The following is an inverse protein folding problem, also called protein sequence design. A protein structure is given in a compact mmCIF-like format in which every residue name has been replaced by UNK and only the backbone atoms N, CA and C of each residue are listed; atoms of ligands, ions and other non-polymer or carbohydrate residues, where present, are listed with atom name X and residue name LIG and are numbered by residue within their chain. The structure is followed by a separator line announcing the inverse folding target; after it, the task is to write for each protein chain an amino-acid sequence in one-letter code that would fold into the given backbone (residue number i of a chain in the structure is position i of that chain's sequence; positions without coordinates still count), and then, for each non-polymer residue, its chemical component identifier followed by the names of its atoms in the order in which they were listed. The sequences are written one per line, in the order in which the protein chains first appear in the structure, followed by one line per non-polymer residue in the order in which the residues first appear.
data_IF_831264644809
#
_entry.id   IF_831264644809
#
_cell.length_a   1.000
_cell.length_b   1.000
_cell.length_c   1.000
_cell.angle_alpha   90.00
_cell.angle_beta   90.00
_cell.angle_gamma   90.00
#
_symmetry.space_group_name_H-M   'P 1'
#
loop_
_entity.id
_entity.type
_entity.pdbx_description
1 polymer ?
#
# COMPACT_ATOMS: atom_id res chain seq x y z
N UNK A 1 -23.65 2.00 -44.85
CA UNK A 1 -24.84 1.61 -43.90
C UNK A 1 -23.62 2.88 -43.04
N UNK A 2 -23.99 3.80 -42.58
CA UNK A 2 -23.40 4.96 -41.31
C UNK A 2 -24.70 4.18 -39.86
N UNK A 3 -24.52 3.74 -38.86
CA UNK A 3 -24.62 3.69 -37.99
C UNK A 3 -24.63 5.14 -37.01
N UNK A 4 -25.75 5.97 -37.39
CA UNK A 4 -25.61 7.12 -36.69
C UNK A 4 -25.83 7.22 -35.59
N UNK A 5 -25.30 6.74 -34.36
CA UNK A 5 -25.60 7.01 -33.10
C UNK A 5 -26.06 8.18 -32.70
N UNK A 6 -27.50 8.54 -32.91
CA UNK A 6 -28.24 9.19 -32.46
C UNK A 6 -27.95 9.75 -30.94
N UNK A 7 -27.19 10.49 -30.17
CA UNK A 7 -26.87 10.76 -28.75
C UNK A 7 -27.86 11.40 -28.60
N UNK A 8 -29.00 10.77 -27.67
CA UNK A 8 -29.94 11.61 -26.99
C UNK A 8 -29.50 12.68 -26.17
N UNK A 9 -29.94 13.98 -26.24
CA UNK A 9 -29.55 14.89 -24.56
C UNK A 9 -30.34 15.14 -23.75
N UNK A 10 -30.11 14.79 -23.11
CA UNK A 10 -31.08 14.75 -21.60
C UNK A 10 -32.30 13.31 -21.23
N UNK A 11 -32.05 12.19 -20.74
CA UNK A 11 -32.50 11.49 -20.13
C UNK A 11 -31.64 11.92 -18.66
N UNK A 12 -32.06 12.64 -17.89
CA UNK A 12 -31.96 13.25 -16.70
C UNK A 12 -32.45 12.04 -15.47
N UNK A 13 -33.19 11.32 -15.59
CA UNK A 13 -33.37 10.08 -15.04
C UNK A 13 -32.28 9.09 -14.71
N UNK A 14 -31.64 8.98 -15.80
CA UNK A 14 -30.67 7.60 -16.16
C UNK A 14 -29.04 8.01 -15.17
N UNK A 15 -28.86 9.17 -15.21
CA UNK A 15 -27.87 9.75 -14.48
C UNK A 15 -28.03 9.99 -12.96
N UNK A 16 -29.23 10.28 -12.74
CA UNK A 16 -29.88 10.74 -11.54
C UNK A 16 -29.95 9.14 -11.13
N UNK A 17 -30.77 8.40 -11.08
CA UNK A 17 -30.17 7.13 -10.72
C UNK A 17 -29.36 6.33 -10.67
N UNK A 18 -28.36 6.49 -11.40
CA UNK A 18 -26.36 6.10 -11.64
C UNK A 18 -25.59 6.71 -10.38
N UNK A 19 -26.52 8.30 -10.05
CA UNK A 19 -25.52 8.43 -8.84
C UNK A 19 -25.87 8.15 -7.81
N UNK A 20 -27.39 8.11 -7.75
CA UNK A 20 -27.70 7.74 -6.61
C UNK A 20 -27.39 6.54 -6.15
N UNK A 21 -27.34 5.39 -7.26
CA UNK A 21 -26.75 4.25 -7.15
C UNK A 21 -25.14 4.08 -6.42
N UNK A 22 -24.05 5.06 -7.18
CA UNK A 22 -23.24 5.11 -6.96
C UNK A 22 -22.82 5.71 -5.49
N UNK A 23 -23.73 6.99 -4.70
CA UNK A 23 -23.89 6.96 -3.36
C UNK A 23 -24.41 5.78 -2.89
N UNK A 24 -24.67 5.30 -3.01
CA UNK A 24 -25.69 4.31 -1.73
C UNK A 24 -24.27 2.98 -2.13
N UNK A 25 -23.72 3.00 -3.28
CA UNK A 25 -22.78 2.09 -2.88
C UNK A 25 -21.16 2.49 -2.09
N UNK A 26 -21.32 4.06 -2.89
CA UNK A 26 -19.94 5.14 -1.50
C UNK A 26 -20.31 4.60 -0.17
N UNK A 27 -21.59 5.38 0.35
CA UNK A 27 -21.65 5.27 1.51
C UNK A 27 -21.89 3.73 2.04
N UNK A 28 -22.78 2.82 2.01
CA UNK A 28 -22.56 1.14 2.13
C UNK A 28 -21.09 0.59 2.07
N UNK A 29 -20.25 0.99 1.56
CA UNK A 29 -18.61 0.57 1.34
C UNK A 29 -17.88 1.35 2.27
N UNK A 30 -18.58 2.84 2.64
CA UNK A 30 -17.54 3.43 3.71
C UNK A 30 -17.95 3.23 5.08
N UNK A 31 -19.80 2.78 4.98
CA UNK A 31 -20.26 1.94 6.59
C UNK A 31 -19.53 1.02 6.62
N UNK A 32 -19.13 0.08 5.92
CA UNK A 32 -18.33 -1.09 6.28
C UNK A 32 -17.07 -0.75 6.80
N UNK A 33 -16.11 -0.04 5.90
CA UNK A 33 -14.91 0.48 6.55
C UNK A 33 -15.04 0.87 7.73
N UNK A 34 -15.86 1.85 8.17
CA UNK A 34 -15.81 2.49 9.30
C UNK A 34 -16.07 1.77 10.28
N UNK A 35 -17.01 0.77 10.00
CA UNK A 35 -17.54 -0.57 11.66
C UNK A 35 -16.35 -1.36 11.74
N UNK A 36 -15.71 -1.53 10.28
CA UNK A 36 -14.28 -2.32 10.59
C UNK A 36 -12.92 -1.87 11.65
N UNK A 37 -12.55 -0.30 11.01
CA UNK A 37 -11.77 0.54 11.97
C UNK A 37 -12.67 0.25 13.16
N UNK A 38 -13.77 0.39 14.21
CA UNK A 38 -14.21 0.25 15.36
C UNK A 38 -13.91 -0.45 15.45
N UNK A 39 -14.28 -1.97 14.86
CA UNK A 39 -14.61 -3.34 15.44
C UNK A 39 -12.72 -3.78 15.41
N UNK A 40 -11.92 -2.99 14.94
CA UNK A 40 -10.42 -3.21 14.88
C UNK A 40 -9.75 -2.46 16.51
N UNK A 41 -10.23 -1.23 16.65
CA UNK A 41 -9.66 -0.50 17.96
C UNK A 41 -9.41 -1.30 18.95
N UNK A 42 -8.09 -1.26 18.94
CA UNK A 42 -7.45 -1.55 20.17
C UNK A 42 -7.55 -0.47 21.42
N UNK A 43 -8.23 -0.49 22.30
CA UNK A 43 -7.56 -0.05 24.07
C UNK A 43 -7.11 1.52 24.06
N UNK A 44 -7.16 2.02 24.09
CA UNK A 44 -6.00 3.20 24.12
C UNK A 44 -5.42 2.81 25.32
N UNK A 45 -4.35 1.98 25.64
CA UNK A 45 -3.20 1.84 26.38
C UNK A 45 -2.03 0.56 26.23
N UNK A 46 -2.51 0.05 24.95
CA UNK A 46 -2.01 -1.54 24.34
C UNK A 46 -2.09 -1.50 22.76
N UNK A 47 -1.20 -0.52 22.21
CA UNK A 47 -1.01 -1.27 20.62
C UNK A 47 0.34 -1.01 20.49
N UNK A 48 0.66 -2.17 20.37
CA UNK A 48 2.46 -2.18 19.95
C UNK A 48 2.82 -1.40 18.37
N UNK A 49 4.07 -0.30 18.27
CA UNK A 49 4.34 0.54 17.52
C UNK A 49 3.69 -0.01 15.93
N UNK A 50 3.90 -1.58 16.15
CA UNK A 50 3.75 -2.57 15.10
C UNK A 50 2.34 -2.83 14.49
N UNK A 51 1.45 -2.71 15.50
CA UNK A 51 -0.14 -2.99 15.17
C UNK A 51 -0.14 -0.83 14.84
N UNK A 52 0.04 0.00 15.16
CA UNK A 52 -0.06 0.95 14.38
C UNK A 52 -0.33 0.95 13.14
N UNK A 53 1.14 0.96 12.92
CA UNK A 53 1.72 0.86 11.80
C UNK A 53 1.06 -0.17 10.36
N UNK A 54 0.14 -1.16 11.27
CA UNK A 54 0.02 -2.24 9.93
C UNK A 54 -1.57 -1.50 10.18
N UNK A 55 -2.32 -1.27 11.69
CA UNK A 55 -3.82 -0.32 11.14
C UNK A 55 -3.47 0.82 9.89
N UNK A 56 -2.80 1.71 10.25
CA UNK A 56 -2.27 2.85 9.55
C UNK A 56 -2.52 2.93 8.21
N UNK A 57 -1.60 1.56 7.22
CA UNK A 57 -1.23 1.15 6.49
C UNK A 57 -2.94 0.48 5.76
N UNK A 58 -3.74 0.12 6.46
CA UNK A 58 -5.03 -0.70 5.82
C UNK A 58 -6.18 0.61 5.79
N UNK A 59 -5.75 1.39 6.60
CA UNK A 59 -6.73 2.76 6.84
C UNK A 59 -6.69 3.24 5.54
N UNK A 60 -4.95 3.06 5.11
CA UNK A 60 -4.68 4.28 3.65
C UNK A 60 -4.82 3.33 2.34
N UNK A 61 -4.92 2.17 2.49
CA UNK A 61 -5.07 0.97 1.32
C UNK A 61 -5.99 1.08 0.47
N UNK A 62 -7.03 1.49 0.62
CA UNK A 62 -7.98 1.53 -0.23
C UNK A 62 -7.78 2.95 -0.97
N UNK A 63 -7.06 3.69 -0.56
CA UNK A 63 -6.86 4.97 -1.06
C UNK A 63 -5.76 5.49 -2.31
N UNK A 64 -4.74 4.01 -2.43
CA UNK A 64 -3.64 4.10 -2.73
C UNK A 64 -2.48 4.40 -2.13
N UNK A 65 -2.61 4.14 -0.55
CA UNK A 65 -1.71 4.66 0.52
C UNK A 65 -1.76 5.97 1.13
N UNK A 66 -1.12 6.28 2.41
CA UNK A 66 -0.67 6.98 2.77
C UNK A 66 0.04 8.35 2.60
N UNK A 67 -0.20 9.08 2.33
CA UNK A 67 0.61 10.55 1.83
C UNK A 67 2.09 10.86 2.68
N UNK A 68 2.88 11.13 2.14
CA UNK A 68 4.43 11.63 2.55
C UNK A 68 3.77 12.51 3.85
N UNK A 69 3.04 13.33 3.61
CA UNK A 69 2.64 14.39 4.73
C UNK A 69 1.77 13.97 6.05
N UNK A 70 1.20 13.05 5.66
CA UNK A 70 0.31 12.24 6.79
C UNK A 70 1.14 10.81 7.67
N UNK A 71 2.22 10.86 6.46
CA UNK A 71 3.05 9.15 7.52
C UNK A 71 4.14 10.47 7.94
N UNK A 72 4.62 11.12 7.74
CA UNK A 72 5.45 12.26 8.37
C UNK A 72 4.90 12.52 9.84
N UNK A 73 3.52 13.48 9.64
CA UNK A 73 2.84 13.65 10.72
C UNK A 73 2.70 12.79 12.31
N UNK A 74 2.21 11.08 11.64
CA UNK A 74 1.92 10.50 12.72
C UNK A 74 3.04 9.74 13.05
N UNK A 75 4.17 9.50 12.43
CA UNK A 75 5.63 8.61 12.26
C UNK A 75 6.48 9.17 12.63
N UNK A 76 6.95 10.67 12.02
CA UNK A 76 7.95 11.17 12.34
C UNK A 76 9.25 10.78 11.26
N UNK A 77 8.30 10.00 9.98
CA UNK A 77 9.31 9.11 9.51
C UNK A 77 8.92 8.67 7.59
N UNK A 78 9.89 9.11 6.86
CA UNK A 78 9.56 9.02 5.54
C UNK A 78 8.79 7.33 5.09
N UNK A 79 8.43 7.86 3.87
CA UNK A 79 7.43 6.82 3.18
C UNK A 79 8.59 5.38 3.10
N UNK A 80 9.73 5.60 2.62
CA UNK A 80 10.56 4.17 2.32
C UNK A 80 10.91 3.81 3.75
N UNK A 81 10.95 4.53 4.56
CA UNK A 81 11.13 3.69 6.13
C UNK A 81 10.19 3.25 6.95
N UNK A 82 8.57 3.80 6.59
CA UNK A 82 7.87 2.99 6.80
C UNK A 82 7.33 1.86 6.09
N UNK A 83 7.81 1.70 5.25
CA UNK A 83 7.06 0.54 3.86
C UNK A 83 7.97 -0.11 5.09
N UNK A 84 9.75 0.04 5.24
CA UNK A 84 10.71 -1.24 5.45
C UNK A 84 9.55 -1.66 7.08
N UNK A 85 9.37 -0.63 7.86
CA UNK A 85 8.59 -0.91 9.06
C UNK A 85 7.05 -1.83 9.05
N UNK A 86 6.62 -1.29 8.24
CA UNK A 86 5.29 -2.27 7.89
C UNK A 86 5.64 -3.54 7.29
N UNK A 87 6.68 -3.71 7.01
CA UNK A 87 6.64 -5.31 6.40
C UNK A 87 7.66 -5.99 7.57
N UNK A 88 8.23 -4.91 8.85
CA UNK A 88 8.83 -5.95 9.85
C UNK A 88 7.01 -6.21 10.51
N UNK A 89 6.57 -5.38 10.67
CA UNK A 89 5.65 -5.26 11.72
C UNK A 89 4.24 -6.25 10.93
N UNK A 90 3.91 -6.27 10.28
CA UNK A 90 3.35 -7.75 9.13
C UNK A 90 4.16 -9.40 9.77
N UNK A 91 5.19 -9.17 9.78
CA UNK A 91 6.08 -10.19 9.42
C UNK A 91 5.94 -10.82 11.27
N UNK A 92 6.01 -9.65 12.00
CA UNK A 92 5.97 -9.95 13.47
C UNK A 92 4.62 -10.05 14.20
N UNK A 93 3.94 -9.64 13.34
CA UNK A 93 2.31 -9.76 13.89
C UNK A 93 1.58 -11.30 13.22
N UNK A 94 2.30 -11.47 12.40
CA UNK A 94 1.82 -12.74 11.69
C UNK A 94 0.52 -12.93 10.53
N UNK A 95 0.75 -11.62 9.97
CA UNK A 95 -0.80 -11.41 9.57
C UNK A 95 -0.88 -12.44 7.96
N UNK A 96 -2.56 -12.27 8.58
CA UNK A 96 -3.28 -13.56 7.61
C UNK A 96 -2.65 -12.82 6.02
N UNK A 97 -2.60 -13.90 4.84
CA UNK A 97 -1.90 -13.78 3.56
C UNK A 97 -2.99 -13.21 2.74
N UNK A 98 -3.81 -12.92 2.93
CA UNK A 98 -5.00 -12.14 2.27
C UNK A 98 -4.96 -10.36 2.63
N UNK A 99 -4.53 -10.16 3.97
CA UNK A 99 -3.77 -8.65 4.49
C UNK A 99 -2.67 -8.88 3.65
N UNK A 100 -1.77 -9.36 3.68
CA UNK A 100 -0.42 -9.14 3.07
C UNK A 100 -0.37 -8.85 1.79
N UNK A 101 -1.02 -9.66 0.74
CA UNK A 101 -1.60 -9.17 -0.12
C UNK A 101 -2.26 -7.98 -0.46
N UNK A 102 -2.83 -7.54 -0.02
CA UNK A 102 -3.62 -6.77 -0.31
C UNK A 102 -2.52 -5.18 -0.05
N UNK A 103 -1.61 -5.32 1.08
CA UNK A 103 -0.90 -4.36 1.34
C UNK A 103 0.18 -4.46 0.39
N UNK A 104 0.69 -5.41 -0.26
CA UNK A 104 1.42 -5.62 -1.32
C UNK A 104 1.41 -5.00 -2.34
N UNK A 105 0.04 -4.84 -2.49
CA UNK A 105 -0.20 -4.43 -3.81
C UNK A 105 -0.29 -2.30 -3.63
N UNK A 106 -0.42 -2.26 -2.41
CA UNK A 106 -0.10 -0.64 -2.48
C UNK A 106 1.06 -0.10 -1.75
N UNK A 107 1.90 -0.56 -1.00
CA UNK A 107 3.11 -0.47 -0.13
C UNK A 107 4.15 -2.22 -0.83
N UNK A 108 4.40 -1.41 -2.25
CA UNK A 108 5.40 -2.53 -2.45
C UNK A 108 6.90 -2.59 -1.59
N UNK A 109 7.24 -3.87 -1.12
CA UNK A 109 8.53 -3.64 -0.57
C UNK A 109 9.33 -3.59 -1.67
N UNK A 110 10.51 -2.68 -1.21
CA UNK A 110 11.99 -2.98 -1.75
C UNK A 110 12.52 -3.71 -2.27
N UNK A 111 12.28 -4.72 -2.79
CA UNK A 111 13.49 -5.61 -2.90
C UNK A 111 14.67 -4.68 -3.58
N UNK A 112 16.01 -5.13 -2.87
CA UNK A 112 17.26 -4.98 -3.76
C UNK A 112 17.55 -5.12 -5.03
N UNK A 113 16.81 -4.20 -5.90
CA UNK A 113 17.32 -4.41 -6.70
C UNK A 113 18.72 -4.45 -7.13
N UNK A 114 19.70 -6.03 -7.11
CA UNK A 114 20.63 -6.28 -7.31
C UNK A 114 21.56 -5.51 -8.72
N UNK A 115 21.85 -4.57 -8.60
CA UNK A 115 22.27 -3.96 -9.80
C UNK A 115 22.71 -4.80 -10.71
N UNK A 116 22.20 -4.88 -11.82
CA UNK A 116 23.64 -5.36 -13.16
C UNK A 116 24.11 -4.32 -13.89
N UNK A 117 25.12 -3.87 -13.08
CA UNK A 117 25.86 -2.80 -13.15
C UNK A 117 26.87 -3.45 -14.65
N UNK A 118 26.25 -3.60 -15.72
CA UNK A 118 26.94 -3.63 -16.90
C UNK A 118 28.05 -2.98 -17.42
N UNK A 119 28.58 -2.67 -16.86
CA UNK A 119 29.99 -1.96 -17.01
C UNK A 119 30.96 -1.71 -15.83
N UNK A 120 32.53 -2.19 -16.43
CA UNK A 120 33.85 -1.97 -16.01
C UNK A 120 34.24 -3.54 -15.41
N UNK A 121 34.24 -4.31 -16.42
CA UNK A 121 35.53 -5.37 -16.07
C UNK A 121 36.83 -4.24 -16.10
N UNK A 122 37.09 -3.56 -15.37
CA UNK A 122 38.19 -3.35 -15.45
C UNK A 122 39.47 -4.43 -14.03
N UNK A 123 40.12 -5.11 -14.65
CA UNK A 123 41.43 -5.68 -14.46
C UNK A 123 41.73 -5.10 -13.49
N UNK A 124 41.88 -5.84 -11.95
CA UNK A 124 43.04 -5.10 -11.15
C UNK A 124 42.95 -6.09 -10.00
N UNK A 125 44.23 -6.75 -9.29
CA UNK A 125 45.04 -7.34 -8.80
C UNK A 125 44.18 -8.43 -7.58
N UNK A 126 44.67 -9.47 -7.16
CA UNK A 126 46.01 -9.00 -6.20
C UNK A 126 46.19 -10.57 -6.12
N UNK A 127 47.68 -10.74 -6.61
CA UNK A 127 48.03 -12.24 -6.30
C UNK A 127 48.73 -12.33 -4.78
N UNK A 128 48.28 -13.21 -4.17
CA UNK A 128 48.78 -13.49 -3.66
C UNK A 128 49.51 -15.20 -3.13
N UNK A 129 51.06 -15.24 -2.98
CA UNK A 129 51.87 -16.35 -2.97
C UNK A 129 51.16 -17.76 -1.48
N UNK A 130 50.93 -18.53 -2.27
CA UNK A 130 50.95 -19.90 -1.47
C UNK A 130 52.48 -20.55 -1.18
N UNK A 131 53.04 -19.85 0.25
CA UNK A 131 54.40 -20.80 0.58
C UNK A 131 53.49 -21.47 2.13
N UNK A 132 53.30 -22.87 2.24
CA UNK A 132 53.41 -23.36 3.00
C UNK A 132 54.41 -25.09 2.89
N UNK A 133 55.32 -25.59 4.19
CA UNK A 133 56.34 -26.19 4.07
C UNK A 133 55.89 -27.08 4.57
#
# INVERSE_FOLDING_TARGET
MNVEYQHDPQSPDGDQELNGQLRRYREERRRRIVQSRRAQRCPPGHSSEADEIIRFAQIWAPYGGASAEETFYIFGISIPRFVDKLWEAVHEAGCDSTVVRQLAHVYPTRTPVEGKDSRSSDRFVVGTLIAVQ
#
